data_IF_768038530624
#
_entry.id   IF_768038530624
#
_cell.length_a   1.000
_cell.length_b   1.000
_cell.length_c   1.000
_cell.angle_alpha   90.00
_cell.angle_beta   90.00
_cell.angle_gamma   90.00
#
_symmetry.space_group_name_H-M   'P 1'
#
loop_
_entity.id
_entity.type
_entity.pdbx_description
1 polymer ?
#
# COMPACT_ATOMS: atom_id res chain seq x y z
N UNK A 1 19.32 7.53 -2.97
CA UNK A 1 18.01 8.23 -2.50
C UNK A 1 17.36 7.36 -1.74
N UNK A 2 17.23 7.72 -0.51
CA UNK A 2 15.89 6.23 0.41
C UNK A 2 14.87 7.02 -0.07
N UNK A 3 14.04 5.79 -0.40
CA UNK A 3 12.36 6.63 -1.03
C UNK A 3 11.54 6.85 0.10
N UNK A 4 11.44 6.60 1.25
CA UNK A 4 10.80 6.71 2.27
C UNK A 4 9.46 6.28 2.19
N UNK A 5 8.77 6.08 3.56
CA UNK A 5 7.21 5.14 3.48
C UNK A 5 6.63 6.14 2.48
N UNK A 6 5.59 5.56 2.18
CA UNK A 6 4.59 6.55 1.15
C UNK A 6 3.10 5.96 2.19
N UNK A 7 2.57 7.00 2.47
CA UNK A 7 0.67 6.94 2.58
C UNK A 7 0.23 6.27 1.38
N UNK A 8 -0.70 5.49 1.56
CA UNK A 8 -1.76 4.69 1.04
C UNK A 8 -2.89 5.00 1.98
N UNK A 9 -4.13 4.64 1.23
CA UNK A 9 -5.57 3.77 1.34
C UNK A 9 -5.52 2.67 0.97
N UNK A 10 -5.89 1.65 2.31
CA UNK A 10 -6.06 0.30 1.73
C UNK A 10 -6.78 -0.44 2.69
N UNK A 11 -7.41 -1.30 2.17
CA UNK A 11 -8.13 -2.35 2.78
C UNK A 11 -8.08 -3.80 2.55
N UNK A 12 -7.60 -4.70 3.94
CA UNK A 12 -7.49 -5.96 4.22
C UNK A 12 -8.78 -6.78 3.63
N UNK A 13 -8.11 -7.46 2.75
CA UNK A 13 -9.63 -8.58 2.28
C UNK A 13 -9.67 -9.78 3.30
N UNK A 14 -11.30 -9.66 3.84
CA UNK A 14 -11.97 -10.55 4.42
C UNK A 14 -11.55 -12.19 4.23
N UNK A 15 -11.98 -13.40 4.65
CA UNK A 15 -11.99 -14.26 4.66
C UNK A 15 -12.54 -15.08 3.46
N UNK A 16 -14.26 -14.20 3.73
CA UNK A 16 -14.98 -14.03 2.63
C UNK A 16 -14.32 -14.04 1.08
N UNK A 17 -13.67 -13.06 1.12
CA UNK A 17 -13.26 -12.59 -0.31
C UNK A 17 -11.80 -13.22 -0.33
N UNK A 18 -11.36 -14.25 -0.21
CA UNK A 18 -10.18 -15.00 -0.15
C UNK A 18 -8.78 -14.51 0.57
N UNK A 19 -9.04 -13.45 1.72
CA UNK A 19 -8.29 -12.39 2.12
C UNK A 19 -8.16 -13.39 3.98
N UNK A 20 -7.16 -12.50 4.97
CA UNK A 20 -7.13 -13.18 5.87
C UNK A 20 -8.28 -13.56 6.50
N UNK A 21 -7.71 -14.90 7.81
CA UNK A 21 -8.46 -14.98 8.68
C UNK A 21 -8.51 -14.19 10.21
N UNK A 22 -7.31 -13.56 10.00
CA UNK A 22 -6.81 -12.74 11.59
C UNK A 22 -6.94 -11.33 11.40
N UNK A 23 -7.19 -10.41 11.83
CA UNK A 23 -6.67 -9.15 11.82
C UNK A 23 -5.20 -8.99 11.96
N UNK A 24 -4.95 -7.98 10.87
CA UNK A 24 -3.28 -7.47 10.98
C UNK A 24 -2.77 -6.66 12.27
N UNK A 25 -1.36 -6.48 12.48
CA UNK A 25 -1.16 -5.94 13.78
C UNK A 25 -0.47 -4.53 12.34
N UNK A 26 -0.35 -3.86 12.99
CA UNK A 26 0.87 -2.24 12.70
C UNK A 26 1.82 -3.29 12.43
N UNK A 27 2.52 -2.78 11.40
CA UNK A 27 4.20 -2.84 11.93
C UNK A 27 4.05 -4.39 11.00
N UNK A 28 3.18 -5.26 10.37
CA UNK A 28 2.68 -6.52 9.57
C UNK A 28 3.73 -6.28 8.41
N UNK A 29 4.73 -7.44 7.99
CA UNK A 29 5.39 -7.43 6.72
C UNK A 29 4.67 -8.39 5.62
N UNK A 30 4.26 -7.74 4.32
CA UNK A 30 3.64 -8.71 3.28
C UNK A 30 4.55 -8.21 2.07
N UNK A 31 4.31 -8.73 0.97
CA UNK A 31 4.98 -8.91 -0.32
C UNK A 31 4.11 -7.32 -0.90
N UNK A 32 4.20 -6.71 -1.38
CA UNK A 32 3.36 -5.58 -2.56
C UNK A 32 4.02 -5.80 -3.51
N UNK A 33 2.94 -5.91 -4.67
CA UNK A 33 3.24 -6.07 -6.11
C UNK A 33 3.34 -4.62 -7.17
N UNK A 34 4.70 -4.71 -7.98
CA UNK A 34 5.01 -3.66 -8.47
C UNK A 34 5.27 -3.87 -9.87
N UNK A 35 4.27 -3.50 -10.61
CA UNK A 35 4.29 -3.88 -12.08
C UNK A 35 4.01 -5.39 -12.09
N UNK A 36 5.62 -5.93 -12.71
CA UNK A 36 6.21 -7.42 -13.01
C UNK A 36 6.26 -7.92 -11.99
N UNK A 37 7.01 -7.38 -10.67
CA UNK A 37 7.57 -8.11 -9.45
C UNK A 37 6.77 -7.91 -8.43
N UNK A 38 7.48 -8.98 -6.94
CA UNK A 38 6.60 -8.52 -6.13
C UNK A 38 8.25 -8.14 -4.98
N UNK A 39 8.00 -7.25 -4.21
CA UNK A 39 8.81 -7.54 -2.72
C UNK A 39 8.17 -7.14 -1.11
N UNK A 40 9.61 -7.13 -0.56
CA UNK A 40 8.88 -7.42 0.91
C UNK A 40 8.62 -5.96 1.19
N UNK A 41 7.24 -5.52 1.90
CA UNK A 41 7.31 -4.40 2.49
C UNK A 41 6.91 -4.44 3.94
N UNK A 42 6.81 -3.17 4.45
CA UNK A 42 6.01 -3.37 6.27
C UNK A 42 4.84 -1.98 5.85
N UNK A 43 3.62 -2.74 6.71
CA UNK A 43 2.60 -1.99 6.74
C UNK A 43 2.24 -1.14 8.09
N UNK A 44 2.42 0.06 7.94
CA UNK A 44 1.81 0.62 9.46
C UNK A 44 0.83 1.24 9.51
N UNK A 45 0.16 1.37 10.36
CA UNK A 45 -0.95 2.46 10.52
C UNK A 45 -0.48 3.86 10.58
N UNK A 46 -1.42 4.48 9.75
CA UNK A 46 -1.11 6.15 9.70
C UNK A 46 -1.05 6.78 10.60
N UNK A 47 -2.68 6.35 11.46
CA UNK A 47 -3.20 6.84 12.95
C UNK A 47 -2.67 6.38 13.98
N UNK A 48 -1.89 5.46 14.35
CA UNK A 48 -1.49 4.72 15.51
C UNK A 48 -1.76 3.92 15.83
N UNK A 49 -2.67 3.29 15.19
CA UNK A 49 -3.68 1.51 15.63
C UNK A 49 -2.64 0.38 15.66
N UNK A 50 -2.71 -0.27 16.90
CA UNK A 50 -2.05 -1.30 16.80
C UNK A 50 -2.64 -2.18 15.79
N UNK A 51 -4.03 -2.68 15.54
CA UNK A 51 -4.86 -3.53 14.67
C UNK A 51 -5.20 -2.93 13.39
N UNK A 52 -5.26 -3.32 12.42
CA UNK A 52 -5.80 -3.26 11.01
C UNK A 52 -6.60 -3.77 10.85
N UNK A 53 -8.07 -3.46 10.86
CA UNK A 53 -9.13 -3.60 10.38
C UNK A 53 -9.18 -4.73 9.01
N UNK A 54 -9.90 -5.98 9.33
CA UNK A 54 -10.21 -6.67 8.11
C UNK A 54 -11.91 -5.79 7.23
N UNK A 55 -11.92 -5.70 6.01
CA UNK A 55 -12.80 -5.41 5.20
C UNK A 55 -13.03 -3.95 5.59
N UNK A 56 -12.65 -3.33 6.00
CA UNK A 56 -12.34 -1.82 6.24
C UNK A 56 -11.19 -1.12 5.54
N UNK A 57 -11.33 0.19 4.80
CA UNK A 57 -10.19 1.46 4.39
C UNK A 57 -9.90 1.84 5.72
N UNK A 58 -8.48 1.70 5.38
CA UNK A 58 -7.54 2.35 6.38
C UNK A 58 -6.68 3.47 5.76
N UNK A 59 -5.84 4.10 6.32
CA UNK A 59 -4.64 4.68 5.83
C UNK A 59 -3.58 4.35 6.55
N UNK A 60 -2.59 4.35 5.86
CA UNK A 60 -1.44 3.09 6.62
C UNK A 60 -0.14 3.88 5.34
N UNK A 61 1.10 3.60 6.31
CA UNK A 61 2.43 4.08 5.59
C UNK A 61 2.89 2.91 5.17
N UNK A 62 3.58 2.49 3.90
CA UNK A 62 3.77 1.44 3.19
C UNK A 62 5.48 1.70 2.87
N UNK A 63 6.53 0.96 3.64
CA UNK A 63 8.09 0.89 3.65
C UNK A 63 8.53 -0.20 2.46
N UNK A 64 9.27 -0.18 1.61
CA UNK A 64 9.81 -1.21 0.60
C UNK A 64 10.90 -1.40 1.27
N UNK A 65 11.40 -3.07 1.99
CA UNK A 65 12.62 -3.48 2.28
C UNK A 65 13.64 -3.04 1.73
N UNK A 66 13.49 -2.98 0.60
CA UNK A 66 14.67 -3.13 -0.40
C UNK A 66 14.74 -2.02 -1.32
N UNK A 67 14.65 -0.80 -1.17
CA UNK A 67 14.64 0.22 -1.86
C UNK A 67 15.92 0.23 -3.12
N UNK A 68 17.05 -0.10 -2.77
CA UNK A 68 18.05 -0.08 -4.28
C UNK A 68 17.45 -0.37 -5.63
N UNK A 69 16.73 -1.42 -5.89
CA UNK A 69 16.31 -2.12 -7.22
C UNK A 69 14.20 -1.99 -6.83
N UNK A 70 13.95 -1.87 -5.64
CA UNK A 70 12.19 -1.65 -5.62
C UNK A 70 11.88 -0.24 -5.84
N UNK A 71 12.64 0.32 -5.43
CA UNK A 71 12.11 1.82 -5.14
C UNK A 71 11.90 2.44 -5.96
N UNK A 72 12.44 2.79 -7.20
CA UNK A 72 12.07 3.67 -8.68
C UNK A 72 10.63 3.15 -8.87
N UNK A 73 10.01 1.77 -8.82
CA UNK A 73 8.92 0.99 -9.09
C UNK A 73 7.99 1.67 -8.05
N UNK A 74 8.58 1.46 -7.18
CA UNK A 74 7.97 1.56 -5.81
C UNK A 74 6.54 3.36 -5.98
N UNK A 75 7.84 4.19 -6.44
CA UNK A 75 7.56 5.31 -6.21
C UNK A 75 6.37 5.61 -7.27
N UNK A 76 6.85 4.99 -8.58
CA UNK A 76 5.85 4.98 -9.78
C UNK A 76 4.42 4.45 -9.88
N UNK A 77 4.63 3.37 -8.12
CA UNK A 77 2.98 2.61 -8.27
C UNK A 77 2.08 3.38 -7.67
N UNK A 78 0.78 3.32 -7.86
CA UNK A 78 -0.49 4.24 -7.73
C UNK A 78 -1.46 3.11 -7.34
N UNK A 79 -1.63 1.83 -7.58
CA UNK A 79 -2.39 0.93 -6.85
C UNK A 79 -1.85 0.20 -5.89
N UNK A 80 -2.27 -0.15 -4.97
CA UNK A 80 -1.56 -1.33 -3.79
C UNK A 80 -2.39 -2.90 -4.05
N UNK A 81 -1.64 -3.53 -4.45
CA UNK A 81 -1.51 -4.82 -4.22
C UNK A 81 -0.73 -5.41 -2.84
N UNK A 82 -1.65 -6.54 -1.74
CA UNK A 82 -0.41 -7.15 -0.94
C UNK A 82 -0.85 -8.84 -0.88
N UNK A 83 0.30 -9.40 -0.70
CA UNK A 83 -0.17 -10.53 -0.62
C UNK A 83 0.47 -10.87 0.34
N UNK A 84 0.67 -12.38 1.16
CA UNK A 84 1.32 -13.33 1.93
C UNK A 84 1.26 -14.43 0.96
N UNK A 85 2.62 -14.88 0.57
CA UNK A 85 3.06 -15.74 -0.73
C UNK A 85 2.13 -15.71 -1.61
N UNK A 86 1.14 -16.48 -2.15
CA UNK A 86 0.42 -16.53 -3.41
C UNK A 86 -0.97 -15.98 -3.33
N UNK A 87 -1.32 -15.57 -1.74
CA UNK A 87 -2.52 -15.10 -1.15
C UNK A 87 -2.42 -13.78 -1.74
N UNK A 88 -3.47 -13.24 -2.09
CA UNK A 88 -3.62 -11.09 -2.38
C UNK A 88 -4.66 -11.46 -0.84
N UNK A 89 -4.25 -10.41 0.39
CA UNK A 89 -4.48 -10.27 1.28
C UNK A 89 -5.10 -8.44 1.62
N UNK A 90 -4.76 -7.46 0.93
CA UNK A 90 -5.15 -6.33 1.01
C UNK A 90 -4.73 -5.36 -0.43
N UNK A 91 -5.76 -4.27 -0.55
CA UNK A 91 -5.69 -3.35 -2.29
C UNK A 91 -6.18 -2.31 -1.70
N UNK A 92 -5.62 -1.38 -2.91
CA UNK A 92 -5.42 0.33 -2.49
C UNK A 92 -5.03 0.97 -3.39
N UNK A 93 -5.29 2.03 -2.91
CA UNK A 93 -4.20 3.31 -3.48
C UNK A 93 -3.15 4.15 -2.84
N UNK A 94 -1.60 4.22 -3.66
CA UNK A 94 -1.06 5.02 -2.70
C UNK A 94 -1.98 6.76 -2.83
N UNK A 95 -1.39 7.54 -1.96
CA UNK A 95 -2.41 9.09 -1.49
C UNK A 95 -2.20 10.17 -2.86
N UNK A 96 -0.25 10.05 -2.48
CA UNK A 96 0.49 10.95 -3.31
C UNK A 96 0.04 11.24 -4.72
N UNK A 97 -0.61 10.01 -6.03
CA UNK A 97 -1.24 10.05 -6.49
C UNK A 97 -2.53 10.91 -7.03
N UNK A 98 -3.12 11.28 -5.95
CA UNK A 98 -4.54 11.98 -5.87
C UNK A 98 -4.25 13.37 -6.00
N UNK A 99 -2.95 14.24 -5.61
CA UNK A 99 -2.17 15.15 -5.58
C UNK A 99 -2.17 15.77 -6.51
N UNK A 100 -1.30 14.47 -7.52
CA UNK A 100 -1.13 14.76 -8.98
C UNK A 100 -2.13 15.24 -10.40
N UNK A 101 -3.55 14.63 -9.87
CA UNK A 101 -4.49 15.16 -10.70
C UNK A 101 -5.11 16.31 -10.57
N UNK A 102 -4.90 17.82 -9.21
CA UNK A 102 -5.39 18.88 -9.27
C UNK A 102 -5.04 19.53 -9.46
N UNK A 103 -3.75 19.23 -10.09
CA UNK A 103 -3.40 20.68 -11.06
C UNK A 103 -3.15 20.39 -12.41
N UNK A 104 -4.01 20.38 -12.73
CA UNK A 104 -4.48 20.09 -14.52
C UNK A 104 -4.67 21.98 -14.56
N UNK A 105 -4.24 21.82 -15.85
CA UNK A 105 -3.88 23.76 -16.25
C UNK A 105 -5.40 24.30 -16.48
N UNK A 106 -5.69 25.19 -15.50
CA UNK A 106 -7.16 25.90 -15.39
C UNK A 106 -6.90 26.78 -16.71
N UNK A 107 -7.60 26.27 -17.84
CA UNK A 107 -7.81 26.74 -19.12
C UNK A 107 -8.21 28.35 -18.93
N UNK A 108 -7.79 29.20 -19.18
CA UNK A 108 -7.59 30.76 -19.58
C UNK A 108 -8.69 30.37 -20.85
N UNK A 109 -9.81 31.40 -20.73
CA UNK A 109 -10.30 31.30 -22.07
C UNK A 109 -9.81 32.89 -22.48
#
# INVERSE_FOLDING_TARGET
MAFGPRDARIRFLTAHEGGRETTPVSGVRSQIELGDFQTSCIVESADGRAELPLGQNVEVQITVLFEEWAGAAFMEAQNVRLYEGAKLVATGTFLDVQSRRADGPSATR
#
